data_IF_581573364457
#
_entry.id   IF_581573364457
#
_cell.length_a   1.000
_cell.length_b   1.000
_cell.length_c   1.000
_cell.angle_alpha   90.00
_cell.angle_beta   90.00
_cell.angle_gamma   90.00
#
_symmetry.space_group_name_H-M   'P 1'
#
loop_
_entity.id
_entity.type
_entity.pdbx_description
1 polymer ?
#
# COMPACT_ATOMS: atom_id res chain seq x y z
N UNK A 1 -8.04 -27.80 0.66
CA UNK A 1 -9.33 -26.69 1.68
C UNK A 1 -8.68 -25.54 1.44
N UNK A 2 -6.95 -25.19 1.50
CA UNK A 2 -6.04 -23.73 1.89
C UNK A 2 -6.82 -22.82 0.99
N UNK A 3 -6.18 -23.29 -0.62
CA UNK A 3 -6.87 -22.63 -1.99
C UNK A 3 -8.43 -22.56 -2.32
N UNK A 4 -8.90 -23.13 -1.60
CA UNK A 4 -10.64 -22.41 -1.75
C UNK A 4 -10.95 -21.42 -0.54
N UNK A 5 -10.49 -21.32 0.04
CA UNK A 5 -10.62 -20.40 1.08
C UNK A 5 -9.39 -19.43 1.32
N UNK A 6 -8.45 -19.04 0.52
CA UNK A 6 -7.09 -18.14 -0.05
C UNK A 6 -7.66 -16.75 0.38
N UNK A 7 -8.93 -16.15 0.12
CA UNK A 7 -9.81 -15.07 0.17
C UNK A 7 -9.77 -14.49 1.76
N UNK A 8 -9.59 -14.97 2.70
CA UNK A 8 -9.71 -15.21 3.95
C UNK A 8 -8.27 -14.23 4.21
N UNK A 9 -7.74 -14.69 3.93
CA UNK A 9 -6.13 -13.97 4.23
C UNK A 9 -5.98 -12.59 4.51
N UNK A 10 -6.22 -12.34 2.73
CA UNK A 10 -5.92 -10.46 2.47
C UNK A 10 -6.96 -10.14 3.13
N UNK A 11 -8.32 -10.34 3.73
CA UNK A 11 -9.41 -9.59 4.37
C UNK A 11 -9.52 -9.76 5.98
N UNK A 12 -8.76 -10.56 6.05
CA UNK A 12 -8.20 -10.50 7.39
C UNK A 12 -7.35 -9.65 7.89
N UNK A 13 -5.90 -9.48 6.90
CA UNK A 13 -5.04 -8.47 7.13
C UNK A 13 -5.47 -7.09 7.04
N UNK A 14 -6.48 -6.74 5.91
CA UNK A 14 -6.83 -5.64 6.02
C UNK A 14 -7.97 -5.36 6.92
N UNK A 15 -8.74 -6.05 7.63
CA UNK A 15 -9.11 -5.75 8.60
C UNK A 15 -8.14 -5.48 10.04
N UNK A 16 -7.55 -6.38 10.25
CA UNK A 16 -6.18 -6.35 11.35
C UNK A 16 -5.39 -4.59 10.69
N UNK A 17 -5.21 -4.59 9.66
CA UNK A 17 -4.46 -2.76 9.31
C UNK A 17 -5.66 -1.59 9.67
N UNK A 18 -6.75 -1.92 9.20
CA UNK A 18 -7.95 -0.87 9.51
C UNK A 18 -8.04 -0.65 11.08
N UNK A 19 -8.08 -1.85 11.82
CA UNK A 19 -7.91 -1.66 13.32
C UNK A 19 -6.40 -1.30 13.96
N UNK A 20 -5.37 -0.82 12.96
CA UNK A 20 -4.21 -0.05 13.75
C UNK A 20 -3.35 -1.34 14.84
N UNK A 21 -3.97 -2.76 14.71
CA UNK A 21 -3.17 -3.64 15.42
C UNK A 21 -1.53 -3.77 14.90
N UNK A 22 -1.29 -3.86 14.25
CA UNK A 22 0.12 -3.54 13.96
C UNK A 22 1.23 -2.50 14.49
N UNK A 23 0.53 -1.28 14.83
CA UNK A 23 0.79 0.02 15.33
C UNK A 23 0.77 -0.41 16.56
N UNK A 24 -0.35 -0.65 17.07
CA UNK A 24 -0.83 -0.70 18.39
C UNK A 24 0.44 -1.62 18.87
N UNK A 25 0.92 -3.19 18.84
CA UNK A 25 1.99 -3.80 18.81
C UNK A 25 3.54 -3.41 18.84
N UNK A 26 4.05 -2.48 17.67
CA UNK A 26 4.62 -1.76 17.31
C UNK A 26 4.74 -0.84 18.86
N UNK A 27 4.10 0.24 18.76
CA UNK A 27 3.89 1.09 20.24
C UNK A 27 4.15 0.74 21.62
N UNK A 28 3.77 -0.60 21.70
CA UNK A 28 4.14 -1.47 23.08
C UNK A 28 5.88 -1.73 23.01
N UNK A 29 6.72 -2.00 22.12
CA UNK A 29 7.85 -1.69 21.73
C UNK A 29 8.71 -3.20 21.22
N UNK A 30 9.50 -3.15 20.93
CA UNK A 30 10.42 -4.12 20.35
C UNK A 30 10.40 -5.31 19.99
N UNK A 31 9.80 -5.94 21.43
CA UNK A 31 9.62 -7.40 21.10
C UNK A 31 7.90 -7.92 22.58
N UNK A 32 7.40 -6.50 22.09
CA UNK A 32 5.87 -6.74 22.73
C UNK A 32 5.27 -7.75 22.65
N UNK A 33 4.76 -8.69 23.72
CA UNK A 33 3.63 -9.52 23.50
C UNK A 33 2.21 -9.26 24.05
N UNK A 34 1.56 -8.85 23.03
CA UNK A 34 0.16 -8.46 23.56
C UNK A 34 -0.68 -9.86 23.68
N UNK A 35 -1.69 -9.44 24.31
CA UNK A 35 -3.04 -10.52 24.48
C UNK A 35 -4.09 -9.84 23.78
N UNK A 36 -5.15 -10.68 22.74
CA UNK A 36 -6.18 -9.71 22.34
C UNK A 36 -6.60 -8.76 23.04
N UNK A 37 -6.39 -8.98 24.27
CA UNK A 37 -7.87 -8.21 25.45
C UNK A 37 -7.15 -6.68 25.60
N UNK A 38 -5.43 -6.84 25.50
CA UNK A 38 -4.82 -5.38 25.51
C UNK A 38 -5.00 -4.93 24.22
N UNK A 39 -4.85 -5.31 23.05
CA UNK A 39 -5.17 -4.71 21.56
C UNK A 39 -6.67 -4.22 21.74
N UNK A 40 -7.81 -5.11 21.83
CA UNK A 40 -9.19 -4.73 22.05
C UNK A 40 -9.12 -3.30 22.51
N UNK A 41 -8.38 -3.15 24.08
CA UNK A 41 -8.77 -2.20 24.51
C UNK A 41 -8.56 -0.87 24.20
N UNK A 42 -7.84 -0.93 22.95
CA UNK A 42 -6.97 0.57 22.34
C UNK A 42 -8.48 0.59 21.14
N UNK A 43 -9.07 -0.08 21.19
CA UNK A 43 -9.96 0.26 20.13
C UNK A 43 -11.04 1.29 20.63
N UNK A 44 -12.08 1.94 19.91
CA UNK A 44 -13.31 2.36 20.71
C UNK A 44 -14.34 1.12 19.82
N UNK A 45 -14.56 0.15 20.79
CA UNK A 45 -15.51 -0.98 20.94
C UNK A 45 -16.63 -0.44 21.80
N UNK A 46 -17.62 -0.58 20.57
CA UNK A 46 -18.86 0.22 21.04
C UNK A 46 -19.82 -0.78 21.70
N UNK A 47 -19.15 -1.31 23.42
CA UNK A 47 -19.06 -2.00 24.00
C UNK A 47 -19.65 -3.50 23.71
N UNK A 48 -18.65 -3.54 22.38
CA UNK A 48 -18.51 -5.26 22.23
C UNK A 48 -18.08 -5.76 23.34
N UNK A 49 -18.43 -7.18 23.55
CA UNK A 49 -17.86 -7.94 25.13
C UNK A 49 -16.99 -8.96 24.12
N UNK A 50 -17.15 -9.15 22.91
CA UNK A 50 -16.73 -10.72 22.24
C UNK A 50 -15.68 -9.88 21.32
N UNK A 51 -15.66 -7.92 21.13
CA UNK A 51 -13.81 -7.79 20.51
C UNK A 51 -12.84 -9.17 20.54
N UNK A 52 -12.37 -8.90 22.13
CA UNK A 52 -11.07 -9.81 21.88
C UNK A 52 -11.08 -10.88 21.81
N UNK A 53 -12.08 -11.80 21.55
CA UNK A 53 -13.04 -13.56 21.21
C UNK A 53 -12.61 -13.26 19.43
N UNK A 54 -12.86 -12.12 18.79
CA UNK A 54 -13.43 -12.10 17.23
C UNK A 54 -11.87 -11.44 16.97
N UNK A 55 -11.19 -10.67 17.70
CA UNK A 55 -9.98 -10.02 17.09
C UNK A 55 -8.36 -11.33 17.30
N UNK A 56 -8.59 -12.19 18.35
CA UNK A 56 -8.03 -13.77 18.29
C UNK A 56 -8.21 -14.57 17.23
N UNK A 57 -9.28 -14.62 17.02
CA UNK A 57 -9.40 -15.30 15.81
C UNK A 57 -8.86 -14.88 14.51
N UNK A 58 -8.95 -13.37 14.24
CA UNK A 58 -8.11 -12.64 13.03
C UNK A 58 -6.83 -12.85 13.21
N UNK A 59 -5.86 -12.85 14.42
CA UNK A 59 -4.31 -12.76 15.24
C UNK A 59 -4.36 -14.26 14.69
N UNK A 60 -4.69 -15.08 15.09
CA UNK A 60 -4.36 -16.44 15.16
C UNK A 60 -3.82 -16.63 13.49
N UNK A 61 -4.84 -15.95 12.46
CA UNK A 61 -4.76 -16.53 10.96
C UNK A 61 -3.34 -16.16 11.05
N UNK A 62 -3.47 -14.48 11.18
CA UNK A 62 -2.37 -13.69 10.55
C UNK A 62 -1.12 -14.47 11.06
N UNK A 63 -1.28 -14.84 12.32
CA UNK A 63 0.22 -15.41 13.09
C UNK A 63 0.89 -16.86 12.24
N UNK A 64 -0.27 -17.41 11.81
CA UNK A 64 -0.44 -18.86 10.77
C UNK A 64 0.32 -18.54 9.44
N UNK A 65 0.40 -17.51 8.80
CA UNK A 65 1.13 -16.98 8.12
C UNK A 65 2.39 -15.82 7.97
N UNK A 66 2.49 -15.96 8.79
CA UNK A 66 3.66 -15.24 9.69
C UNK A 66 3.89 -14.16 9.28
N UNK A 67 3.02 -12.97 9.54
CA UNK A 67 2.69 -12.07 9.66
C UNK A 67 2.39 -11.44 11.15
N UNK A 68 2.42 -12.15 11.85
CA UNK A 68 2.64 -11.91 13.64
C UNK A 68 3.18 -13.46 14.22
N UNK A 69 4.11 -13.06 15.19
CA UNK A 69 4.73 -14.19 16.02
C UNK A 69 3.31 -13.88 17.31
N UNK A 70 3.39 -15.58 17.99
CA UNK A 70 2.25 -16.20 18.65
C UNK A 70 3.10 -17.09 19.75
N UNK A 71 2.97 -16.62 21.04
CA UNK A 71 3.17 -17.76 21.95
C UNK A 71 2.20 -17.49 22.65
N UNK A 72 2.36 -18.27 24.10
CA UNK A 72 1.08 -19.03 25.01
C UNK A 72 1.58 -18.66 26.16
N UNK A 73 0.68 -18.21 27.35
CA UNK A 73 0.95 -17.55 28.51
C UNK A 73 0.05 -18.58 29.23
N UNK A 74 0.15 -18.19 30.58
CA UNK A 74 -1.09 -18.52 31.78
C UNK A 74 -1.19 -17.33 31.57
N UNK A 75 -2.94 -17.51 32.07
CA UNK A 75 -3.98 -16.33 32.29
C UNK A 75 -4.01 -15.89 33.47
N UNK A 76 -3.10 -14.78 33.64
CA UNK A 76 -2.71 -14.01 35.42
C UNK A 76 -4.19 -13.50 35.76
N UNK A 77 -5.46 -13.62 34.91
CA UNK A 77 -6.56 -12.84 35.73
C UNK A 77 -7.46 -14.31 35.82
N UNK A 78 -7.34 -15.51 35.17
CA UNK A 78 -7.96 -16.46 35.37
C UNK A 78 -7.31 -18.04 35.72
N UNK A 79 -7.29 -18.38 36.85
CA UNK A 79 -6.54 -19.63 36.83
C UNK A 79 -6.69 -20.50 35.96
N UNK A 80 -5.43 -21.27 35.59
CA UNK A 80 -5.62 -22.74 34.74
C UNK A 80 -5.64 -22.52 33.48
N UNK A 81 -6.25 -21.35 33.11
CA UNK A 81 -6.53 -20.77 31.24
C UNK A 81 -4.95 -20.32 30.26
N UNK A 82 -4.64 -20.27 29.57
CA UNK A 82 -4.01 -19.98 28.52
C UNK A 82 -4.30 -18.95 28.13
N UNK A 83 -3.36 -17.61 27.85
CA UNK A 83 -3.75 -16.62 26.71
C UNK A 83 -2.67 -16.94 25.54
N UNK A 84 -3.29 -16.43 24.42
CA UNK A 84 -2.23 -16.02 23.35
C UNK A 84 -1.35 -15.16 23.19
N UNK A 85 -0.07 -14.49 22.99
CA UNK A 85 -0.09 -13.39 22.84
C UNK A 85 0.72 -13.09 21.80
N UNK A 86 0.30 -11.85 21.09
CA UNK A 86 1.14 -11.91 19.99
C UNK A 86 1.84 -10.56 19.30
N UNK A 87 3.25 -10.88 19.21
CA UNK A 87 4.13 -9.91 18.63
C UNK A 87 4.35 -10.28 16.89
N UNK A 88 4.98 -8.84 16.80
CA UNK A 88 5.48 -8.70 15.20
C UNK A 88 6.26 -9.70 14.72
N UNK A 89 5.77 -10.03 13.92
CA UNK A 89 7.26 -10.63 12.14
C UNK A 89 7.55 -9.82 11.47
N UNK A 90 9.00 -10.29 11.20
CA UNK A 90 9.86 -9.00 10.44
C UNK A 90 8.68 -8.54 8.99
N UNK A 91 8.01 -9.14 8.67
CA UNK A 91 6.87 -9.06 7.25
C UNK A 91 6.17 -7.78 7.90
N UNK A 92 5.41 -7.91 9.17
CA UNK A 92 4.56 -6.84 9.67
C UNK A 92 5.14 -5.32 9.56
N UNK A 93 6.32 -5.53 9.51
CA UNK A 93 6.61 -3.95 9.39
C UNK A 93 7.08 -2.66 8.18
N UNK A 94 5.82 -3.78 7.43
CA UNK A 94 5.73 -3.73 5.75
C UNK A 94 4.10 -3.17 5.67
N UNK A 95 3.68 -3.60 6.77
CA UNK A 95 2.22 -3.02 7.18
C UNK A 95 1.88 -1.92 8.39
N UNK A 96 2.84 -1.38 8.56
CA UNK A 96 2.49 -0.38 9.66
C UNK A 96 2.64 0.77 9.03
N UNK A 97 1.87 1.95 9.00
CA UNK A 97 1.41 3.40 8.94
C UNK A 97 2.47 3.77 9.80
N UNK A 98 2.84 5.30 8.79
CA UNK A 98 3.83 6.34 9.06
C UNK A 98 4.96 6.32 10.03
N UNK A 99 5.49 5.11 9.67
CA UNK A 99 7.13 4.87 9.77
C UNK A 99 8.39 5.91 9.55
N UNK A 100 8.12 7.32 10.25
CA UNK A 100 9.15 8.11 9.50
C UNK A 100 8.88 8.47 7.96
N UNK A 101 8.23 8.41 7.45
CA UNK A 101 8.38 8.43 5.90
C UNK A 101 9.00 7.28 5.11
N UNK A 102 8.88 6.11 5.44
CA UNK A 102 9.63 4.78 4.86
C UNK A 102 8.12 4.35 4.23
N UNK A 103 7.25 4.87 3.77
CA UNK A 103 6.01 4.22 3.14
C UNK A 103 5.51 2.98 3.78
N UNK A 104 4.17 2.33 3.02
CA UNK A 104 3.76 1.09 3.81
C UNK A 104 2.86 0.52 2.29
N UNK A 105 2.27 -1.02 2.27
CA UNK A 105 2.10 -1.94 1.71
C UNK A 105 0.46 -1.36 1.84
N UNK A 106 0.21 -1.19 3.43
CA UNK A 106 -1.09 -1.33 3.99
C UNK A 106 -2.32 -0.57 2.98
N UNK A 107 -1.56 0.80 2.62
CA UNK A 107 -2.78 1.86 1.55
C UNK A 107 -2.64 0.45 0.13
N UNK A 108 -2.36 -0.03 -0.65
CA UNK A 108 -2.05 -0.92 -1.53
C UNK A 108 -3.16 -1.99 -1.09
N UNK A 109 -2.65 -2.44 -0.24
CA UNK A 109 -3.77 -3.73 0.23
C UNK A 109 -5.11 -3.45 0.16
N UNK A 110 -5.59 -2.23 0.68
CA UNK A 110 -6.48 -1.53 0.83
C UNK A 110 -7.45 -1.35 -0.33
N UNK A 111 -6.51 -0.39 -1.36
CA UNK A 111 -6.93 -0.28 -2.73
C UNK A 111 -7.23 -1.86 -3.32
N UNK A 112 -6.13 -3.25 -3.68
CA UNK A 112 -6.35 -4.57 -3.39
C UNK A 112 -7.64 -5.07 -3.57
N UNK A 113 -8.22 -4.93 -1.92
CA UNK A 113 -9.24 -5.04 -1.63
C UNK A 113 -10.54 -4.37 -1.34
N UNK A 114 -10.12 -2.78 -2.21
CA UNK A 114 -11.68 -2.26 -2.70
C UNK A 114 -12.21 -2.84 -3.49
N UNK A 115 -13.73 -3.01 -2.65
CA UNK A 115 -15.12 -3.17 -4.21
C UNK A 115 -14.91 -2.84 -5.38
N UNK A 116 -14.19 -2.05 -5.39
CA UNK A 116 -14.31 -1.36 -7.07
C UNK A 116 -13.08 -2.26 -7.77
N UNK A 117 -12.06 -2.49 -7.25
CA UNK A 117 -11.08 -3.85 -7.65
C UNK A 117 -11.65 -5.01 -7.82
N UNK A 118 -12.23 -5.32 -6.63
CA UNK A 118 -12.85 -6.90 -6.30
C UNK A 118 -13.71 -7.25 -7.17
N UNK A 119 -14.53 -6.37 -7.74
CA UNK A 119 -15.55 -6.60 -8.55
C UNK A 119 -14.83 -7.35 -10.12
N UNK A 120 -13.77 -6.65 -10.05
CA UNK A 120 -13.50 -7.12 -11.59
C UNK A 120 -12.58 -7.96 -11.35
N UNK A 121 -12.44 -8.95 -10.57
CA UNK A 121 -12.04 -10.54 -10.64
C UNK A 121 -12.99 -11.22 -11.21
N UNK A 122 -14.68 -11.39 -10.94
CA UNK A 122 -15.74 -11.94 -11.64
C UNK A 122 -16.18 -11.90 -13.33
N UNK A 123 -15.46 -10.71 -13.49
CA UNK A 123 -15.73 -10.58 -14.69
C UNK A 123 -14.29 -11.21 -15.99
N UNK A 124 -13.12 -12.12 -14.80
CA UNK A 124 -11.98 -12.96 -15.50
C UNK A 124 -12.57 -13.62 -16.25
N UNK A 125 -13.55 -14.40 -15.95
CA UNK A 125 -13.48 -15.65 -16.70
C UNK A 125 -14.52 -15.24 -18.22
N UNK A 126 -15.53 -14.40 -18.17
CA UNK A 126 -16.02 -13.47 -19.49
C UNK A 126 -15.32 -12.89 -20.32
N UNK A 127 -14.57 -12.54 -19.74
CA UNK A 127 -13.20 -11.52 -20.34
C UNK A 127 -12.17 -12.41 -21.39
N UNK A 128 -12.20 -13.98 -21.06
CA UNK A 128 -11.21 -14.89 -21.96
C UNK A 128 -12.08 -15.32 -22.94
N UNK A 129 -14.03 -15.41 -22.38
CA UNK A 129 -14.63 -16.18 -23.38
C UNK A 129 -14.99 -15.28 -24.48
N UNK A 130 -15.39 -13.95 -23.70
CA UNK A 130 -16.37 -12.93 -24.87
C UNK A 130 -14.98 -11.54 -25.12
N UNK A 131 -13.87 -11.48 -24.78
CA UNK A 131 -13.43 -10.58 -24.63
C UNK A 131 -13.17 -9.52 -24.05
N UNK A 132 -12.68 -8.12 -23.92
CA UNK A 132 -12.70 -6.80 -23.69
C UNK A 132 -12.04 -6.74 -22.18
N UNK A 133 -11.74 -5.93 -21.39
CA UNK A 133 -10.91 -5.98 -20.20
C UNK A 133 -12.20 -6.06 -18.88
N UNK A 134 -11.93 -7.13 -17.81
CA UNK A 134 -12.14 -6.90 -16.73
C UNK A 134 -12.91 -5.69 -15.93
N UNK A 135 -12.06 -4.85 -16.06
CA UNK A 135 -12.50 -3.51 -15.19
C UNK A 135 -13.77 -2.64 -16.12
N UNK A 136 -13.72 -2.84 -17.82
CA UNK A 136 -14.82 -2.48 -18.80
C UNK A 136 -15.84 -2.67 -18.74
N UNK A 137 -15.57 -4.32 -18.36
CA UNK A 137 -17.06 -5.17 -18.49
C UNK A 137 -17.71 -5.02 -17.28
N UNK A 138 -17.17 -4.41 -16.07
CA UNK A 138 -18.03 -3.82 -14.94
C UNK A 138 -18.71 -2.45 -14.45
N UNK A 139 -17.49 -1.74 -15.19
CA UNK A 139 -17.90 -0.51 -15.50
C UNK A 139 -18.31 0.28 -16.73
N UNK A 140 -18.65 -0.37 -17.09
CA UNK A 140 -18.95 0.11 -18.82
C UNK A 140 -17.66 1.31 -19.20
N UNK A 141 -16.68 1.67 -18.90
CA UNK A 141 -15.53 2.23 -18.84
C UNK A 141 -13.93 2.42 -18.51
N UNK A 142 -12.89 2.84 -18.90
CA UNK A 142 -11.36 2.46 -18.73
C UNK A 142 -11.51 2.91 -17.06
N UNK A 143 -10.69 2.39 -16.35
CA UNK A 143 -10.18 3.09 -14.60
C UNK A 143 -10.09 4.08 -14.83
N UNK A 144 -9.39 4.90 -16.00
CA UNK A 144 -8.92 6.42 -15.84
C UNK A 144 -9.91 7.46 -15.55
N UNK A 145 -11.14 6.83 -16.46
CA UNK A 145 -12.63 7.44 -16.64
C UNK A 145 -13.31 7.34 -15.65
N UNK A 146 -13.14 5.95 -14.28
CA UNK A 146 -14.03 5.85 -13.60
C UNK A 146 -12.99 6.18 -12.14
N UNK A 147 -11.75 6.92 -12.58
CA UNK A 147 -11.22 7.38 -11.31
C UNK A 147 -11.92 8.90 -11.19
N UNK A 148 -11.41 9.47 -12.58
CA UNK A 148 -12.57 10.57 -12.46
C UNK A 148 -13.65 11.24 -12.55
N UNK A 149 -14.83 9.76 -11.96
CA UNK A 149 -15.90 10.16 -11.41
C UNK A 149 -16.51 9.80 -9.77
N UNK A 150 -15.15 8.55 -9.23
CA UNK A 150 -15.42 8.23 -8.24
C UNK A 150 -14.67 8.58 -7.33
N UNK A 151 -14.36 10.08 -6.29
CA UNK A 151 -13.49 10.59 -5.72
C UNK A 151 -12.76 9.85 -5.19
N UNK A 152 -13.74 8.89 -4.10
CA UNK A 152 -13.04 7.96 -2.94
C UNK A 152 -12.28 7.02 -3.42
N UNK A 153 -12.70 6.41 -4.39
CA UNK A 153 -11.56 5.32 -5.06
C UNK A 153 -10.35 5.87 -6.03
N UNK A 154 -10.22 7.31 -6.48
CA UNK A 154 -9.26 7.92 -6.65
C UNK A 154 -8.28 8.50 -5.35
N UNK A 155 -8.92 8.61 -4.37
CA UNK A 155 -7.99 8.69 -3.39
C UNK A 155 -7.60 7.90 -2.81
N UNK A 156 -8.13 6.48 -2.78
CA UNK A 156 -7.73 5.01 -2.61
C UNK A 156 -6.48 4.90 -3.14
N UNK A 157 -6.56 4.73 -4.55
CA UNK A 157 -5.31 4.62 -5.67
C UNK A 157 -4.52 5.56 -5.49
N UNK A 158 -4.86 6.94 -5.19
CA UNK A 158 -3.61 8.03 -5.46
C UNK A 158 -3.14 7.49 -3.71
N UNK A 159 -3.49 7.76 -3.07
CA UNK A 159 -2.91 7.22 -1.41
C UNK A 159 -2.06 6.04 -1.85
N UNK A 160 -2.31 4.90 -2.73
CA UNK A 160 -1.66 3.65 -2.46
C UNK A 160 0.02 3.49 -3.36
N UNK A 161 -0.54 4.74 -4.49
CA UNK A 161 1.16 4.97 -4.83
C UNK A 161 2.12 5.95 -4.28
N UNK A 162 1.55 6.89 -3.32
CA UNK A 162 2.16 7.77 -2.60
C UNK A 162 2.84 6.45 -1.76
N UNK A 163 2.45 5.87 -0.70
CA UNK A 163 3.03 4.97 0.23
C UNK A 163 4.10 4.28 -0.62
N UNK A 164 3.30 3.38 -1.89
CA UNK A 164 4.35 2.43 -2.56
C UNK A 164 5.46 3.39 -3.07
N UNK A 165 5.43 4.10 -3.64
CA UNK A 165 6.21 4.78 -4.22
C UNK A 165 7.58 5.09 -3.52
N UNK A 166 7.37 5.77 -1.96
CA UNK A 166 8.46 5.65 -1.45
C UNK A 166 9.36 4.72 -0.90
N UNK A 167 8.75 3.54 -0.73
CA UNK A 167 9.13 1.64 -0.54
C UNK A 167 10.19 1.45 -1.55
N UNK A 168 9.37 1.70 -2.83
CA UNK A 168 10.11 1.51 -4.34
C UNK A 168 11.15 2.18 -4.96
N UNK A 169 11.11 3.68 -4.45
CA UNK A 169 12.14 4.07 -4.93
C UNK A 169 13.50 4.10 -3.61
N UNK A 170 13.41 3.93 -2.55
CA UNK A 170 14.20 3.46 -1.34
C UNK A 170 15.16 2.03 -2.16
N UNK A 171 13.78 1.58 -2.59
CA UNK A 171 14.90 -0.06 -2.97
C UNK A 171 15.49 0.46 -4.26
N UNK A 172 15.54 0.69 -5.24
CA UNK A 172 15.85 1.68 -6.41
C UNK A 172 17.10 1.62 -6.13
N UNK A 173 17.14 3.07 -5.66
CA UNK A 173 18.01 3.59 -5.72
C UNK A 173 19.51 3.23 -4.56
N UNK A 174 18.91 2.69 -3.76
CA UNK A 174 20.58 1.73 -3.04
C UNK A 174 20.70 0.64 -3.61
N UNK A 175 20.19 -0.25 -5.11
CA UNK A 175 20.29 -1.00 -5.96
C UNK A 175 21.09 -0.33 -7.14
N UNK A 176 20.30 0.27 -8.06
CA UNK A 176 21.03 0.88 -9.07
C UNK A 176 21.50 1.92 -9.15
N UNK A 177 22.65 1.67 -10.54
CA UNK A 177 23.46 3.10 -10.36
C UNK A 177 23.51 3.19 -12.07
N UNK A 178 22.28 3.11 -12.76
CA UNK A 178 22.20 3.57 -14.28
C UNK A 178 22.40 5.16 -14.51
N UNK A 179 21.50 5.93 -12.94
CA UNK A 179 21.29 6.95 -13.42
C UNK A 179 22.93 7.66 -13.09
N UNK A 180 23.54 6.86 -13.27
CA UNK A 180 25.21 7.60 -12.93
C UNK A 180 25.75 8.07 -14.17
N UNK A 181 26.13 9.40 -14.64
CA UNK A 181 26.61 10.40 -15.37
C UNK A 181 25.66 10.61 -16.45
N UNK A 182 23.90 10.74 -16.25
CA UNK A 182 22.76 11.25 -16.97
C UNK A 182 23.30 13.16 -16.37
N UNK A 183 22.99 13.69 -17.73
CA UNK A 183 22.68 14.62 -17.79
C UNK A 183 21.30 15.23 -17.29
N UNK A 184 20.73 14.50 -18.36
CA UNK A 184 19.17 14.61 -18.23
C UNK A 184 17.97 13.65 -18.20
N UNK A 185 17.03 13.43 -17.25
CA UNK A 185 16.15 12.28 -17.05
C UNK A 185 15.07 12.47 -17.31
N UNK A 186 14.07 12.07 -18.16
CA UNK A 186 12.45 12.60 -18.15
C UNK A 186 12.10 11.08 -17.61
N UNK A 187 11.03 11.33 -16.24
CA UNK A 187 10.11 10.57 -16.34
C UNK A 187 8.72 10.66 -16.51
N UNK A 188 8.08 9.23 -17.69
CA UNK A 188 7.39 9.79 -18.50
C UNK A 188 5.77 9.12 -16.94
N UNK A 189 4.49 9.52 -17.48
CA UNK A 189 3.47 9.39 -16.57
C UNK A 189 4.43 9.72 -15.03
N UNK A 190 5.16 10.30 -14.54
CA UNK A 190 6.07 10.77 -13.28
C UNK A 190 4.23 11.06 -12.41
N UNK A 191 3.47 11.33 -12.38
CA UNK A 191 2.51 11.68 -11.58
C UNK A 191 2.87 13.20 -11.26
N UNK A 192 2.65 13.11 -9.72
CA UNK A 192 3.20 14.01 -8.58
C UNK A 192 4.89 14.62 -8.51
N UNK A 193 5.66 13.38 -9.47
CA UNK A 193 7.31 13.56 -9.47
C UNK A 193 7.88 13.22 -8.64
N UNK A 194 7.19 12.24 -7.62
CA UNK A 194 7.73 12.11 -6.82
C UNK A 194 8.75 11.53 -6.24
N UNK A 195 9.09 10.20 -7.35
CA UNK A 195 10.58 9.56 -7.68
C UNK A 195 11.38 9.95 -8.39
N UNK A 196 11.01 10.82 -9.32
CA UNK A 196 11.76 11.48 -10.18
C UNK A 196 12.99 12.59 -9.26
N UNK A 197 11.89 13.32 -7.97
CA UNK A 197 12.62 14.01 -7.26
C UNK A 197 13.21 13.73 -6.22
N UNK A 198 13.07 12.38 -5.77
CA UNK A 198 14.66 11.19 -5.26
C UNK A 198 15.58 11.40 -5.74
N UNK A 199 15.11 11.06 -7.32
CA UNK A 199 16.34 10.50 -7.94
C UNK A 199 17.29 11.71 -8.09
N UNK A 200 16.51 13.23 -8.22
CA UNK A 200 17.67 14.33 -8.58
C UNK A 200 18.08 14.46 -7.45
N UNK A 201 17.51 14.39 -6.00
CA UNK A 201 18.20 14.64 -4.95
C UNK A 201 19.33 13.43 -4.83
N UNK A 202 19.40 12.49 -5.13
CA UNK A 202 20.77 11.66 -5.04
C UNK A 202 21.92 12.40 -6.22
N UNK A 203 21.10 12.74 -6.83
CA UNK A 203 21.90 13.05 -8.63
C UNK A 203 22.15 14.28 -8.76
N UNK A 204 22.45 15.49 -8.17
CA UNK A 204 22.45 16.15 -8.25
C UNK A 204 22.36 17.23 -10.04
N UNK A 205 23.41 16.90 -10.16
CA UNK A 205 23.53 17.01 -11.69
C UNK A 205 22.62 16.80 -12.63
N UNK A 206 21.60 16.03 -12.18
CA UNK A 206 20.48 15.15 -13.33
C UNK A 206 19.58 16.80 -13.71
N UNK A 207 19.17 17.13 -14.58
CA UNK A 207 17.89 17.87 -14.80
C UNK A 207 16.76 17.11 -15.03
N UNK A 208 15.88 17.12 -13.95
CA UNK A 208 14.71 16.18 -14.33
C UNK A 208 13.78 16.92 -14.87
N UNK A 209 12.93 16.10 -15.92
CA UNK A 209 11.73 16.50 -16.67
C UNK A 209 10.39 15.64 -16.10
N UNK A 210 9.92 15.99 -15.32
CA UNK A 210 8.19 15.08 -14.99
C UNK A 210 7.26 15.53 -15.91
N UNK A 211 7.02 14.24 -16.69
CA UNK A 211 6.32 14.42 -17.57
C UNK A 211 4.42 13.79 -17.59
N UNK A 212 3.88 14.28 -17.72
CA UNK A 212 2.35 13.54 -17.51
C UNK A 212 1.16 14.34 -18.08
N UNK A 213 0.23 13.95 -17.99
CA UNK A 213 -0.95 14.90 -18.23
C UNK A 213 -1.26 16.47 -17.69
N UNK A 214 -1.69 17.14 -18.18
CA UNK A 214 -2.00 18.75 -17.90
C UNK A 214 -2.82 18.67 -16.82
N UNK A 215 -4.01 17.85 -16.72
CA UNK A 215 -4.41 18.11 -15.36
C UNK A 215 -4.07 17.26 -14.04
N UNK A 216 -2.87 16.50 -14.24
CA UNK A 216 -1.67 15.66 -12.87
C UNK A 216 -0.90 17.30 -12.95
N UNK A 217 -0.44 17.85 -13.63
CA UNK A 217 0.73 18.52 -13.86
C UNK A 217 0.13 19.75 -12.98
N UNK A 218 -0.64 20.08 -13.26
CA UNK A 218 -1.69 21.41 -12.18
C UNK A 218 -1.28 21.33 -11.12
N UNK A 219 -1.74 20.19 -10.70
CA UNK A 219 -1.63 19.34 -9.24
C UNK A 219 -0.54 19.04 -8.54
N UNK A 220 0.37 18.79 -9.44
CA UNK A 220 2.12 17.92 -8.64
C UNK A 220 2.61 19.51 -7.80
N UNK A 221 3.06 19.57 -6.48
CA UNK A 221 3.52 20.01 -5.38
C UNK A 221 5.09 20.47 -6.60
N UNK A 222 5.55 21.72 -6.25
CA UNK A 222 6.84 22.02 -7.15
C UNK A 222 7.79 21.09 -6.16
N UNK A 223 8.90 20.64 -6.21
CA UNK A 223 10.00 19.50 -5.61
C UNK A 223 11.14 20.38 -5.95
N UNK A 224 11.88 20.57 -4.58
CA UNK A 224 13.13 21.08 -4.99
C UNK A 224 14.17 20.36 -5.56
N UNK A 225 14.89 21.02 -5.84
CA UNK A 225 16.08 20.63 -7.26
C UNK A 225 15.89 21.15 -8.65
N UNK A 226 16.46 20.35 -9.52
CA UNK A 226 16.43 21.21 -10.83
C UNK A 226 15.39 20.07 -11.66
N UNK A 227 13.90 20.24 -11.33
CA UNK A 227 13.17 19.63 -11.75
C UNK A 227 11.71 20.61 -12.62
N UNK A 228 11.78 20.15 -14.25
CA UNK A 228 10.98 20.71 -15.04
C UNK A 228 9.62 19.92 -14.81
N UNK A 229 8.71 20.32 -14.95
CA UNK A 229 6.99 19.81 -14.79
C UNK A 229 6.68 20.29 -16.23
N UNK A 230 6.40 18.97 -17.14
CA UNK A 230 5.98 19.53 -18.66
C UNK A 230 4.80 18.81 -18.69
N UNK A 231 3.37 18.79 -19.11
CA UNK A 231 2.28 18.52 -19.16
C UNK A 231 2.02 18.11 -21.51
N UNK A 232 1.55 17.12 -21.08
CA UNK A 232 1.52 16.73 -22.67
C UNK A 232 0.90 15.00 -22.50
N UNK A 233 1.19 14.33 -23.85
CA UNK A 233 0.35 13.82 -24.11
C UNK A 233 1.74 12.68 -24.49
N UNK A 234 1.81 11.35 -23.66
CA UNK A 234 3.06 10.40 -24.23
C UNK A 234 2.77 9.75 -25.49
N UNK A 235 1.11 9.75 -26.18
CA UNK A 235 1.38 9.13 -26.90
C UNK A 235 1.47 9.71 -28.30
N UNK A 236 1.39 11.33 -28.30
CA UNK A 236 1.46 12.16 -29.67
C UNK A 236 3.18 12.48 -29.17
N UNK A 237 3.62 13.22 -28.11
CA UNK A 237 5.23 12.95 -28.37
C UNK A 237 5.55 13.34 -26.62
N UNK A 238 6.87 12.72 -26.21
CA UNK A 238 7.66 12.81 -24.95
C UNK A 238 8.90 13.98 -24.75
N UNK A 239 8.95 14.11 -24.07
CA UNK A 239 10.01 15.57 -24.31
C UNK A 239 11.62 14.52 -24.03
N UNK A 240 12.76 15.37 -24.89
CA UNK A 240 13.83 15.06 -25.16
C UNK A 240 14.93 14.82 -23.83
N UNK A 241 15.49 13.69 -23.62
CA UNK A 241 16.64 13.57 -22.43
C UNK A 241 17.41 12.59 -22.37
N UNK A 242 18.87 12.61 -22.03
CA UNK A 242 19.49 11.38 -21.95
C UNK A 242 18.83 9.59 -21.78
N UNK A 243 18.03 10.06 -20.99
CA UNK A 243 17.85 8.41 -20.47
C UNK A 243 15.97 8.85 -20.54
N UNK A 244 14.81 7.65 -20.18
CA UNK A 244 13.57 8.23 -20.05
C UNK A 244 13.18 6.83 -19.03
N UNK A 245 12.65 7.19 -17.90
CA UNK A 245 12.01 6.54 -17.02
C UNK A 245 11.04 6.26 -17.03
#
# INVERSE_FOLDING_TARGET
MQLASLSVLPIALRAATELCVFEIIESAGPDALLSPSQIASKFPTKGNPDAPLILDQILRLLASYSLLTCSLAPDNQKAHQIVRLYGLAPVAKYFIRNQDGKGSLSPLLEMMQDKVVTNTWYQLKDAVLEGGLPFERVYGMRAIEYMGKDARFSEVFRGSMVDYNVMFTEALLKKYKGFDGLGSLVDVGGGNGFILSKIVSMYPSIKGINFDLPHIIEKSSSYPGNIEHVAGDMFDRVPKGDAIF
#
